data_IF_686562824596
#
_entry.id   IF_686562824596
#
_cell.length_a   1.000
_cell.length_b   1.000
_cell.length_c   1.000
_cell.angle_alpha   90.00
_cell.angle_beta   90.00
_cell.angle_gamma   90.00
#
_symmetry.space_group_name_H-M   'P 1'
#
loop_
_entity.id
_entity.type
_entity.pdbx_description
1 polymer ?
#
# COMPACT_ATOMS: atom_id res chain seq x y z
N UNK A 1 3.69 -10.23 -0.28
CA UNK A 1 1.90 -9.69 -0.82
C UNK A 1 1.94 -10.44 -1.51
N UNK A 2 0.85 -10.65 -1.67
CA UNK A 2 0.15 -11.31 -3.28
C UNK A 2 -0.18 -10.53 -4.43
N UNK A 3 1.23 -9.62 -4.61
CA UNK A 3 0.85 -9.26 -6.16
C UNK A 3 0.90 -10.05 -7.45
N UNK A 4 -0.44 -9.65 -8.05
CA UNK A 4 -0.04 -10.84 -9.06
C UNK A 4 -0.41 -9.60 -10.98
N UNK A 5 -0.45 -8.67 -10.75
CA UNK A 5 -0.48 -7.56 -11.86
C UNK A 5 0.02 -6.78 -11.33
N UNK A 6 0.90 -5.69 -11.91
CA UNK A 6 1.61 -4.36 -12.21
C UNK A 6 0.94 -4.00 -13.29
N UNK A 7 0.18 -2.65 -12.81
CA UNK A 7 -0.29 -1.56 -14.02
C UNK A 7 0.40 -0.04 -14.11
N UNK A 8 0.70 0.10 -15.16
CA UNK A 8 1.69 1.55 -15.17
C UNK A 8 1.09 2.08 -15.80
N UNK A 9 1.21 3.71 -15.26
CA UNK A 9 0.97 4.70 -15.86
C UNK A 9 2.31 5.03 -16.92
N UNK A 10 2.00 5.49 -18.24
CA UNK A 10 3.66 5.92 -19.05
C UNK A 10 3.94 7.11 -18.60
N UNK A 11 3.57 7.85 -19.59
CA UNK A 11 3.86 9.11 -18.86
C UNK A 11 4.24 9.64 -17.78
N UNK A 12 5.43 10.63 -17.48
CA UNK A 12 5.54 10.70 -16.10
C UNK A 12 5.84 9.57 -15.15
N UNK A 13 5.55 8.73 -15.55
CA UNK A 13 6.01 7.38 -14.81
C UNK A 13 7.07 6.67 -15.49
N UNK A 14 6.92 6.13 -16.67
CA UNK A 14 7.82 4.85 -17.47
C UNK A 14 8.66 6.23 -18.31
N UNK A 15 8.20 7.01 -18.71
CA UNK A 15 8.69 7.66 -20.22
C UNK A 15 8.58 9.19 -19.66
N UNK A 16 9.35 10.06 -20.14
CA UNK A 16 9.34 11.07 -20.36
C UNK A 16 10.07 11.58 -21.41
N UNK A 17 9.68 12.91 -21.50
CA UNK A 17 9.59 13.78 -22.84
C UNK A 17 10.48 15.14 -22.53
N UNK A 18 11.35 15.68 -23.13
CA UNK A 18 11.45 17.23 -22.90
C UNK A 18 10.46 18.60 -23.14
N UNK A 19 9.91 18.09 -24.00
CA UNK A 19 8.73 18.77 -24.49
C UNK A 19 7.36 18.52 -23.34
N UNK A 20 7.36 19.87 -22.13
CA UNK A 20 6.24 19.83 -21.32
C UNK A 20 4.68 19.96 -22.22
N UNK A 21 3.87 19.31 -20.79
CA UNK A 21 2.47 19.16 -21.62
C UNK A 21 1.82 20.26 -21.53
N UNK A 22 2.24 21.39 -21.17
CA UNK A 22 2.14 22.95 -21.11
C UNK A 22 1.99 23.65 -22.58
N UNK A 23 3.39 23.00 -22.95
CA UNK A 23 3.65 23.21 -24.43
C UNK A 23 2.73 22.91 -25.70
N UNK A 24 3.11 21.53 -25.18
CA UNK A 24 2.15 20.84 -26.28
C UNK A 24 0.52 21.64 -26.18
N UNK A 25 -0.37 22.21 -25.16
CA UNK A 25 -1.45 22.75 -25.02
C UNK A 25 -1.62 23.95 -25.51
N UNK A 26 -0.42 24.46 -25.29
CA UNK A 26 -0.67 26.32 -26.24
C UNK A 26 -0.30 25.87 -27.79
N UNK A 27 0.59 24.93 -27.92
CA UNK A 27 0.42 24.74 -29.72
C UNK A 27 -0.73 23.82 -30.38
N UNK A 28 -1.55 23.30 -29.04
CA UNK A 28 -2.63 22.94 -29.39
C UNK A 28 -3.71 24.23 -30.01
N UNK A 29 -3.27 25.10 -28.65
CA UNK A 29 -4.65 25.96 -28.78
C UNK A 29 -4.35 26.95 -29.66
N UNK A 30 -3.02 27.09 -30.59
CA UNK A 30 -2.66 27.89 -31.55
C UNK A 30 -3.06 27.71 -32.72
N UNK A 31 -3.09 25.83 -32.82
CA UNK A 31 -3.92 25.27 -34.56
C UNK A 31 -5.01 25.14 -34.19
N UNK A 32 -5.93 25.35 -33.39
CA UNK A 32 -7.21 25.79 -33.06
C UNK A 32 -8.00 26.91 -33.38
N UNK A 33 -6.65 27.80 -33.34
CA UNK A 33 -7.22 29.27 -33.30
C UNK A 33 -6.99 29.75 -34.76
N UNK A 34 -5.88 29.06 -35.29
CA UNK A 34 -5.67 29.45 -37.06
C UNK A 34 -6.85 28.34 -37.51
N UNK A 35 -7.47 27.39 -36.98
CA UNK A 35 -8.81 27.16 -37.67
C UNK A 35 -9.69 28.17 -37.82
N UNK A 36 -9.67 29.11 -36.68
CA UNK A 36 -11.21 29.47 -36.71
C UNK A 36 -11.77 29.58 -35.71
N UNK A 37 -11.40 28.98 -34.83
CA UNK A 37 -12.26 28.87 -33.15
C UNK A 37 -11.74 29.48 -32.20
N UNK A 38 -13.23 30.27 -31.60
CA UNK A 38 -13.29 31.69 -31.21
C UNK A 38 -12.29 31.16 -29.56
N UNK A 39 -11.79 31.87 -29.11
CA UNK A 39 -10.36 32.11 -28.03
C UNK A 39 -11.65 31.91 -26.93
N UNK A 40 -12.45 32.45 -26.41
CA UNK A 40 -13.66 31.93 -25.32
C UNK A 40 -14.61 30.72 -25.41
N UNK A 41 -14.56 30.02 -26.29
CA UNK A 41 -14.44 28.20 -27.23
C UNK A 41 -13.60 28.15 -26.68
N UNK A 42 -11.83 27.97 -26.93
CA UNK A 42 -11.31 27.23 -26.95
C UNK A 42 -10.88 27.08 -24.95
N UNK A 43 -11.12 28.08 -24.40
CA UNK A 43 -10.83 28.50 -22.82
C UNK A 43 -9.33 27.78 -22.77
N UNK A 44 -9.46 27.16 -21.66
CA UNK A 44 -7.76 26.34 -20.92
C UNK A 44 -7.57 25.22 -21.76
N UNK A 45 -7.76 24.47 -22.00
CA UNK A 45 -7.96 23.42 -22.82
C UNK A 45 -7.73 22.17 -21.55
N UNK A 46 -7.80 22.54 -20.37
CA UNK A 46 -7.69 21.64 -19.12
C UNK A 46 -8.65 20.45 -18.80
N UNK A 47 -8.81 19.64 -19.08
CA UNK A 47 -7.67 18.70 -19.72
C UNK A 47 -7.89 18.59 -21.09
N UNK A 48 -7.07 18.71 -22.37
CA UNK A 48 -7.21 18.50 -23.78
C UNK A 48 -8.40 18.02 -24.60
N UNK A 49 -8.19 16.77 -24.23
CA UNK A 49 -9.26 15.67 -25.07
C UNK A 49 -10.66 16.09 -24.43
N UNK A 50 -11.20 16.03 -23.12
CA UNK A 50 -12.67 16.58 -22.85
C UNK A 50 -13.06 17.64 -23.31
N UNK A 51 -12.33 18.55 -23.47
CA UNK A 51 -12.50 20.43 -23.83
C UNK A 51 -12.32 19.85 -25.66
N UNK A 52 -11.86 19.27 -26.45
CA UNK A 52 -11.99 18.91 -27.85
C UNK A 52 -13.38 18.23 -28.47
N UNK A 53 -13.75 17.31 -27.53
CA UNK A 53 -15.45 17.03 -27.68
C UNK A 53 -16.40 18.24 -27.28
N UNK A 54 -16.45 19.50 -26.27
CA UNK A 54 -17.11 20.45 -25.87
C UNK A 54 -16.93 21.38 -26.81
N UNK A 55 -15.91 21.18 -27.51
CA UNK A 55 -15.40 21.89 -28.90
C UNK A 55 -15.87 21.84 -29.63
N UNK A 56 -15.84 20.56 -30.27
CA UNK A 56 -16.42 19.91 -31.48
C UNK A 56 -18.17 20.36 -31.11
N UNK A 57 -18.48 19.81 -30.14
CA UNK A 57 -19.97 20.20 -30.23
C UNK A 57 -20.65 21.66 -30.00
N UNK A 58 -19.92 22.31 -29.77
CA UNK A 58 -20.27 23.99 -29.72
C UNK A 58 -20.08 24.74 -31.34
N UNK A 59 -18.49 24.03 -31.91
CA UNK A 59 -18.58 24.65 -33.18
C UNK A 59 -19.11 23.86 -34.08
N UNK A 60 -19.65 22.61 -34.06
CA UNK A 60 -20.01 21.74 -35.47
C UNK A 60 -19.23 21.12 -35.91
N UNK A 61 -17.66 21.61 -35.64
CA UNK A 61 -16.52 20.98 -36.78
C UNK A 61 -16.71 19.41 -35.92
N UNK A 62 -15.83 18.47 -36.85
CA UNK A 62 -15.63 17.01 -36.40
C UNK A 62 -14.87 16.74 -35.28
N UNK A 63 -15.42 16.37 -34.32
CA UNK A 63 -14.24 15.79 -33.44
C UNK A 63 -13.08 14.82 -33.96
N UNK A 64 -13.04 14.12 -34.65
CA UNK A 64 -11.89 13.39 -35.33
C UNK A 64 -11.12 14.32 -35.79
N UNK A 65 -11.55 15.11 -36.52
CA UNK A 65 -10.18 16.65 -37.09
C UNK A 65 -9.77 17.29 -35.63
N UNK A 66 -10.52 17.30 -35.00
CA UNK A 66 -9.87 18.26 -33.87
C UNK A 66 -8.76 17.54 -32.54
N UNK A 67 -9.45 16.28 -33.19
CA UNK A 67 -8.46 15.03 -31.96
C UNK A 67 -7.33 14.46 -33.09
N UNK A 68 -7.07 14.75 -34.25
CA UNK A 68 -6.12 14.43 -35.07
C UNK A 68 -4.60 15.68 -34.59
N UNK A 69 -5.05 16.37 -34.61
CA UNK A 69 -4.40 17.82 -34.31
C UNK A 69 -3.77 17.34 -32.87
N UNK A 70 -4.26 16.91 -31.80
CA UNK A 70 -4.20 16.29 -30.72
C UNK A 70 -2.55 15.27 -30.87
N UNK A 71 -3.15 14.34 -31.72
CA UNK A 71 -2.45 13.27 -31.55
C UNK A 71 -0.94 13.78 -32.53
N UNK A 72 -0.91 14.32 -33.40
CA UNK A 72 0.23 14.84 -34.17
C UNK A 72 0.76 15.63 -32.98
N UNK A 73 0.53 16.33 -32.55
CA UNK A 73 1.77 16.89 -31.37
C UNK A 73 1.73 15.78 -29.87
N UNK A 74 1.39 14.85 -29.54
CA UNK A 74 1.43 13.81 -28.89
C UNK A 74 2.33 12.96 -29.47
N UNK A 75 2.64 12.67 -31.04
CA UNK A 75 3.93 11.95 -31.46
C UNK A 75 4.82 12.49 -31.67
N UNK A 76 4.47 13.96 -31.79
CA UNK A 76 5.97 14.77 -32.43
C UNK A 76 7.12 15.21 -30.56
N UNK A 77 5.78 14.96 -29.50
CA UNK A 77 6.31 14.96 -28.24
C UNK A 77 7.68 13.83 -28.00
N UNK A 78 6.72 12.92 -28.27
CA UNK A 78 7.30 11.59 -27.81
C UNK A 78 8.98 10.98 -28.75
N UNK A 79 8.88 12.13 -30.07
CA UNK A 79 10.00 11.49 -30.45
C UNK A 79 11.21 11.62 -30.13
N UNK A 80 11.40 12.59 -28.56
CA UNK A 80 13.05 12.35 -27.97
C UNK A 80 12.36 12.19 -26.65
N UNK A 81 11.72 11.16 -26.37
CA UNK A 81 10.91 10.60 -25.41
C UNK A 81 12.58 9.52 -25.08
N UNK A 82 12.28 9.58 -23.46
CA UNK A 82 13.54 8.51 -22.54
C UNK A 82 12.89 7.74 -21.56
N UNK A 83 13.57 7.04 -21.38
CA UNK A 83 13.29 5.89 -20.04
C UNK A 83 13.65 6.81 -18.92
N UNK A 84 13.02 6.95 -17.34
CA UNK A 84 13.36 7.11 -16.46
C UNK A 84 13.91 6.31 -15.78
N UNK A 85 15.51 6.68 -14.98
CA UNK A 85 16.51 5.94 -14.34
C UNK A 85 15.26 4.88 -13.32
N UNK A 86 15.99 3.55 -13.90
CA UNK A 86 15.45 2.10 -13.17
C UNK A 86 14.82 1.86 -13.58
N UNK A 87 13.84 2.31 -14.48
CA UNK A 87 12.67 1.85 -15.72
C UNK A 87 12.88 0.54 -15.30
N UNK A 88 14.09 0.21 -16.10
CA UNK A 88 14.15 -1.45 -17.07
C UNK A 88 14.90 -1.99 -15.56
N UNK A 89 15.47 -2.26 -14.72
CA UNK A 89 15.91 -2.59 -13.27
C UNK A 89 13.91 -3.31 -12.85
N UNK A 90 13.21 -2.79 -13.03
CA UNK A 90 11.78 -2.30 -12.31
C UNK A 90 11.58 -3.73 -13.28
N UNK A 91 11.14 -3.75 -14.45
CA UNK A 91 10.79 -4.00 -15.50
C UNK A 91 11.25 -5.63 -15.95
N UNK A 92 12.62 -5.74 -15.51
CA UNK A 92 13.04 -7.24 -15.64
C UNK A 92 12.86 -7.77 -14.71
N UNK A 93 12.88 -6.90 -13.09
CA UNK A 93 12.52 -7.63 -12.17
C UNK A 93 11.48 -7.91 -11.47
N UNK A 94 10.31 -7.58 -12.57
CA UNK A 94 9.00 -7.98 -12.56
C UNK A 94 8.84 -9.10 -13.57
N UNK A 95 9.52 -9.18 -14.92
CA UNK A 95 9.56 -10.32 -15.69
C UNK A 95 10.12 -11.53 -15.18
N UNK A 96 11.41 -11.34 -14.23
CA UNK A 96 12.06 -12.23 -13.43
C UNK A 96 11.38 -13.04 -12.69
N UNK A 97 10.15 -12.40 -12.15
CA UNK A 97 9.12 -13.17 -11.18
C UNK A 97 8.08 -13.62 -11.79
N UNK A 98 7.72 -13.76 -13.60
CA UNK A 98 6.66 -13.99 -14.18
C UNK A 98 5.19 -12.97 -13.44
N UNK A 99 5.57 -11.77 -12.86
CA UNK A 99 4.17 -10.40 -12.57
C UNK A 99 4.13 -10.29 -13.68
N UNK A 100 3.05 -10.45 -14.28
CA UNK A 100 2.55 -9.79 -15.84
C UNK A 100 2.12 -8.08 -15.42
N UNK A 101 2.50 -7.50 -16.74
CA UNK A 101 2.74 -5.81 -16.51
C UNK A 101 1.80 -5.79 -17.80
N UNK A 102 0.86 -4.24 -17.46
CA UNK A 102 -0.31 -3.84 -18.44
C UNK A 102 0.22 -1.94 -18.05
N UNK A 103 -0.43 -1.56 -19.46
CA UNK A 103 -0.18 -0.04 -19.26
C UNK A 103 -1.23 0.57 -19.18
N UNK A 104 -1.78 1.39 -18.09
CA UNK A 104 -2.86 2.21 -18.13
C UNK A 104 -2.77 3.62 -18.31
N UNK A 105 -2.57 4.63 -20.37
CA UNK A 105 -2.53 5.97 -20.40
C UNK A 105 -3.52 6.73 -21.14
N UNK A 106 -3.78 7.70 -20.60
CA UNK A 106 -4.49 8.63 -21.33
C UNK A 106 -3.80 9.41 -22.70
N UNK A 107 -2.96 8.92 -23.25
CA UNK A 107 -2.16 9.13 -24.04
C UNK A 107 -2.72 8.28 -25.64
N UNK A 108 -2.85 9.12 -26.65
CA UNK A 108 -3.46 8.50 -27.46
C UNK A 108 -2.53 7.27 -28.12
N UNK A 109 -3.15 5.83 -28.68
CA UNK A 109 -2.54 4.78 -29.01
C UNK A 109 -1.67 4.86 -29.66
N UNK A 110 -1.37 5.86 -30.70
CA UNK A 110 -0.49 6.06 -31.93
C UNK A 110 0.95 6.49 -30.70
N UNK A 111 0.70 7.44 -30.32
CA UNK A 111 1.76 7.75 -29.37
C UNK A 111 1.92 6.80 -28.12
N UNK A 112 1.44 6.21 -28.10
CA UNK A 112 1.76 5.31 -26.83
C UNK A 112 2.48 4.06 -27.31
N UNK A 113 2.29 3.26 -28.90
CA UNK A 113 2.82 2.34 -28.94
C UNK A 113 4.59 3.07 -30.17
N UNK A 114 4.30 4.24 -30.57
CA UNK A 114 5.73 4.51 -30.93
C UNK A 114 6.51 5.09 -29.44
N UNK A 115 6.31 5.60 -28.44
CA UNK A 115 6.81 5.98 -27.26
C UNK A 115 7.66 4.37 -26.94
N UNK A 116 6.76 3.45 -26.79
CA UNK A 116 7.13 1.95 -26.25
C UNK A 116 7.71 0.94 -27.38
N UNK A 117 8.07 1.54 -28.38
CA UNK A 117 8.98 0.67 -29.50
C UNK A 117 10.03 1.16 -29.01
N UNK A 118 10.01 2.84 -29.42
CA UNK A 118 11.27 3.37 -29.36
C UNK A 118 11.96 3.34 -28.02
N UNK A 119 12.09 3.29 -26.77
CA UNK A 119 12.51 3.00 -26.06
C UNK A 119 12.60 1.43 -25.48
N UNK A 120 12.30 1.15 -26.38
CA UNK A 120 12.23 -0.75 -26.69
C UNK A 120 11.53 -1.32 -24.90
N UNK A 121 10.53 -1.00 -24.62
CA UNK A 121 9.83 -1.44 -23.47
C UNK A 121 8.49 -2.07 -24.00
N UNK A 122 7.96 -1.93 -25.11
CA UNK A 122 6.45 -2.66 -25.44
C UNK A 122 6.54 -3.95 -25.11
N UNK A 123 7.72 -5.05 -25.69
CA UNK A 123 7.55 -6.30 -25.01
C UNK A 123 7.26 -7.03 -23.76
N UNK A 124 7.21 -5.56 -22.96
CA UNK A 124 7.13 -6.25 -21.45
C UNK A 124 5.88 -6.14 -20.67
N UNK A 125 5.31 -5.35 -21.65
CA UNK A 125 3.43 -5.19 -21.08
C UNK A 125 2.19 -5.91 -22.06
N UNK A 126 2.11 -7.07 -21.95
CA UNK A 126 0.96 -8.28 -21.88
C UNK A 126 -0.52 -7.27 -22.42
N UNK A 127 -0.61 -6.33 -21.91
CA UNK A 127 -1.93 -5.61 -22.23
C UNK A 127 -1.60 -3.89 -22.17
N UNK A 128 -1.75 -3.00 -23.64
CA UNK A 128 -1.87 -1.78 -23.26
C UNK A 128 -3.28 -1.24 -23.55
N UNK A 129 -3.84 -0.88 -22.31
CA UNK A 129 -5.01 -0.51 -22.36
C UNK A 129 -4.93 1.78 -22.42
N UNK A 130 -5.30 2.01 -23.71
CA UNK A 130 -4.89 3.50 -24.28
C UNK A 130 -6.49 4.24 -24.11
N UNK A 131 -6.12 6.05 -23.86
CA UNK A 131 -7.55 6.52 -23.95
C UNK A 131 -8.30 6.35 -25.20
N UNK A 132 -8.03 5.72 -26.37
CA UNK A 132 -8.76 5.19 -27.76
C UNK A 132 -9.41 3.44 -27.58
N UNK A 133 -8.80 3.25 -26.41
CA UNK A 133 -9.57 2.00 -26.43
C UNK A 133 -10.86 1.61 -25.48
N UNK A 134 -11.01 3.25 -24.94
CA UNK A 134 -12.62 2.80 -23.92
C UNK A 134 -12.88 4.06 -24.37
N UNK A 135 -14.65 4.17 -24.12
CA UNK A 135 -15.07 5.60 -23.94
C UNK A 135 -15.02 6.31 -23.25
N UNK A 136 -15.10 7.72 -23.84
CA UNK A 136 -14.18 9.17 -22.79
C UNK A 136 -14.58 8.91 -21.83
N UNK A 137 -15.55 8.45 -20.90
CA UNK A 137 -16.57 8.49 -19.69
C UNK A 137 -15.79 7.39 -19.05
N UNK A 138 -14.59 6.73 -18.95
CA UNK A 138 -14.39 5.53 -18.93
C UNK A 138 -12.88 5.28 -18.51
N UNK A 139 -12.22 6.49 -19.33
CA UNK A 139 -11.23 7.02 -19.58
C UNK A 139 -10.43 7.27 -17.91
N UNK A 140 -9.63 7.24 -17.43
CA UNK A 140 -8.84 7.19 -16.36
C UNK A 140 -9.02 8.95 -15.56
N UNK A 141 -9.39 9.38 -14.76
CA UNK A 141 -10.07 9.03 -13.45
C UNK A 141 -10.71 7.88 -13.28
N UNK A 142 -11.79 7.52 -14.39
CA UNK A 142 -12.86 6.67 -14.04
C UNK A 142 -12.40 5.33 -13.91
N UNK A 143 -12.48 3.88 -13.51
CA UNK A 143 -12.02 2.79 -13.61
C UNK A 143 -12.15 2.00 -14.73
N UNK A 144 -12.79 2.43 -15.80
CA UNK A 144 -12.95 1.84 -16.53
C UNK A 144 -11.97 1.08 -17.48
N UNK A 145 -10.87 1.56 -17.81
CA UNK A 145 -9.69 1.32 -18.03
C UNK A 145 -9.01 -0.14 -17.31
N UNK A 146 -8.48 0.09 -15.91
CA UNK A 146 -7.91 -0.67 -15.00
C UNK A 146 -9.26 -1.87 -14.88
N UNK A 147 -10.46 -1.42 -15.16
CA UNK A 147 -11.65 -2.64 -14.84
C UNK A 147 -11.33 -3.98 -15.97
N UNK A 148 -10.96 -3.30 -17.30
CA UNK A 148 -10.94 -4.11 -18.69
C UNK A 148 -9.85 -5.11 -18.77
N UNK A 149 -8.45 -4.44 -17.65
CA UNK A 149 -7.52 -4.46 -17.46
C UNK A 149 -7.56 -5.93 -16.80
N UNK A 150 -7.74 -5.44 -15.30
CA UNK A 150 -8.19 -6.88 -14.34
C UNK A 150 -8.78 -7.94 -15.15
N UNK A 151 -9.74 -7.84 -15.66
CA UNK A 151 -10.79 -8.57 -16.18
C UNK A 151 -10.42 -9.55 -17.01
N UNK A 152 -9.35 -8.88 -18.14
CA UNK A 152 -8.45 -9.76 -19.12
C UNK A 152 -7.40 -10.13 -18.24
N UNK A 153 -6.96 -10.39 -17.40
CA UNK A 153 -5.89 -10.83 -16.26
C UNK A 153 -6.41 -11.97 -15.24
N UNK A 154 -7.59 -11.64 -15.40
CA UNK A 154 -8.56 -12.66 -14.43
C UNK A 154 -7.90 -12.33 -12.88
N UNK A 155 -7.15 -11.08 -12.79
CA UNK A 155 -7.26 -10.94 -11.15
C UNK A 155 -7.77 -10.51 -10.27
N UNK A 156 -8.06 -10.67 -9.07
CA UNK A 156 -8.33 -10.00 -7.77
C UNK A 156 -7.86 -8.72 -7.81
N UNK A 157 -9.00 -7.30 -7.68
CA UNK A 157 -7.89 -5.72 -7.14
C UNK A 157 -7.22 -6.12 -6.20
N UNK A 158 -7.51 -6.53 -5.30
CA UNK A 158 -6.47 -6.69 -3.92
C UNK A 158 -5.02 -7.15 -4.33
N UNK A 159 -5.05 -8.15 -5.41
CA UNK A 159 -3.47 -8.45 -6.16
C UNK A 159 -3.41 -7.83 -7.24
N UNK A 160 -3.54 -6.37 -7.44
CA UNK A 160 -3.08 -5.43 -8.43
C UNK A 160 -2.39 -4.32 -7.93
N UNK A 161 -1.33 -3.98 -8.51
CA UNK A 161 -0.35 -2.70 -7.94
C UNK A 161 -0.55 -2.08 -9.04
N UNK A 162 -1.11 -0.68 -8.87
CA UNK A 162 -1.45 0.56 -9.80
C UNK A 162 0.12 1.09 -9.52
N UNK A 163 0.87 1.84 -10.40
CA UNK A 163 2.07 2.78 -10.37
C UNK A 163 1.52 3.98 -11.61
N UNK A 164 1.75 5.27 -10.58
CA UNK A 164 1.68 6.86 -11.44
C UNK A 164 2.05 7.57 -10.45
N UNK A 165 2.17 8.74 -11.34
CA UNK A 165 2.39 10.24 -10.85
C UNK A 165 1.40 11.04 -10.63
N UNK A 166 0.52 11.03 -11.07
CA UNK A 166 -0.50 11.56 -10.87
C UNK A 166 -2.27 11.04 -9.96
N UNK A 167 -2.98 11.57 -9.31
CA UNK A 167 -3.75 11.02 -8.61
C UNK A 167 -4.72 10.73 -9.75
N UNK A 168 -4.80 10.50 -11.20
CA UNK A 168 -5.69 10.29 -11.77
C UNK A 168 -5.34 8.25 -12.05
N UNK A 169 -4.41 8.22 -11.73
CA UNK A 169 -3.71 6.72 -11.44
C UNK A 169 -4.57 6.23 -10.19
N UNK A 170 -3.87 7.06 -9.24
CA UNK A 170 -4.51 6.52 -7.84
C UNK A 170 -6.17 6.42 -7.61
N UNK A 171 -6.91 7.22 -7.97
CA UNK A 171 -8.35 7.35 -7.78
C UNK A 171 -8.70 5.86 -8.25
N UNK A 172 -8.45 5.35 -9.72
CA UNK A 172 -9.20 3.94 -10.40
C UNK A 172 -9.46 2.54 -9.57
N UNK A 173 -7.47 2.64 -8.86
CA UNK A 173 -6.97 2.13 -8.06
C UNK A 173 -7.90 1.66 -6.79
N UNK A 174 -7.81 2.68 -6.19
CA UNK A 174 -8.62 2.76 -4.92
C UNK A 174 -10.17 2.42 -5.34
N UNK A 175 -11.27 2.56 -6.25
CA UNK A 175 -12.11 2.66 -6.61
C UNK A 175 -12.75 0.72 -6.81
N UNK A 176 -11.87 0.03 -7.21
CA UNK A 176 -11.69 -0.74 -7.18
C UNK A 176 -11.05 -1.72 -6.24
N UNK A 177 -10.26 -0.86 -5.07
CA UNK A 177 -9.77 -1.77 -4.30
C UNK A 177 -8.31 -2.33 -4.56
N UNK A 178 -7.73 -1.89 -5.41
CA UNK A 178 -6.53 -2.33 -6.00
C UNK A 178 -5.36 -1.54 -4.92
N UNK A 179 -4.24 -1.48 -5.13
CA UNK A 179 -3.05 -1.89 -4.54
C UNK A 179 -2.47 -0.44 -5.12
N UNK A 180 -2.01 1.01 -4.85
CA UNK A 180 -1.14 2.27 -5.26
C UNK A 180 -0.31 2.52 -5.06
N UNK A 181 0.75 2.83 -5.80
CA UNK A 181 1.92 3.62 -5.56
C UNK A 181 1.98 4.79 -6.33
N UNK A 182 2.38 6.01 -5.67
CA UNK A 182 2.73 7.36 -6.62
C UNK A 182 3.95 7.75 -6.54
N UNK A 183 4.39 8.38 -8.13
CA UNK A 183 5.78 8.65 -7.50
C UNK A 183 5.82 10.11 -7.87
N UNK A 184 6.22 10.43 -6.61
CA UNK A 184 6.43 11.81 -6.29
C UNK A 184 7.37 12.93 -6.72
N UNK A 185 8.19 12.27 -7.36
CA UNK A 185 9.64 13.94 -7.49
C UNK A 185 9.61 13.95 -8.95
N UNK A 186 8.99 13.73 -10.19
CA UNK A 186 8.66 13.78 -11.84
C UNK A 186 8.02 14.62 -11.14
N UNK A 187 8.89 16.14 -12.16
CA UNK A 187 8.01 17.50 -12.60
C UNK A 187 7.81 17.61 -14.48
N UNK A 188 8.33 16.58 -15.01
CA UNK A 188 8.38 16.59 -16.64
C UNK A 188 6.83 15.81 -16.76
N UNK A 189 6.22 15.19 -16.55
CA UNK A 189 4.96 14.89 -16.28
C UNK A 189 3.26 15.49 -16.19
N UNK A 190 3.74 16.22 -15.24
CA UNK A 190 2.50 16.99 -14.09
C UNK A 190 1.43 17.47 -15.38
N UNK A 191 0.48 16.78 -15.52
CA UNK A 191 -0.73 17.88 -15.29
C UNK A 191 -0.65 19.17 -14.78
N UNK A 192 -0.80 20.42 -15.09
CA UNK A 192 -1.02 21.52 -14.68
C UNK A 192 -1.94 21.71 -13.51
N UNK A 193 -2.43 20.61 -12.45
CA UNK A 193 -3.58 20.80 -11.98
C UNK A 193 -3.13 19.52 -11.04
N UNK A 194 -3.51 19.49 -9.13
CA UNK A 194 -3.14 18.31 -8.39
C UNK A 194 -4.67 17.65 -7.80
N UNK A 195 -4.58 16.46 -8.40
CA UNK A 195 -5.88 15.91 -7.68
C UNK A 195 -5.24 15.19 -6.39
N UNK A 196 -6.30 15.57 -5.51
CA UNK A 196 -5.80 15.24 -3.92
C UNK A 196 -6.03 13.53 -4.11
N UNK A 197 -5.29 12.39 -3.76
CA UNK A 197 -5.35 11.25 -3.97
C UNK A 197 -4.55 10.42 -2.70
N UNK A 198 -4.88 9.77 -1.97
CA UNK A 198 -4.57 9.15 -0.93
C UNK A 198 -3.79 7.45 -1.46
N UNK A 199 -2.38 7.39 -1.94
CA UNK A 199 -1.97 5.68 -2.60
C UNK A 199 -1.71 5.40 -0.74
N UNK A 200 -1.37 3.52 -1.32
CA UNK A 200 -1.43 3.21 -0.28
C UNK A 200 0.73 3.29 -0.03
N UNK A 201 1.26 3.54 -0.99
CA UNK A 201 2.66 3.92 -0.71
C UNK A 201 2.82 5.28 -1.63
N UNK A 202 3.99 5.56 -1.41
CA UNK A 202 4.98 6.84 -2.67
C UNK A 202 6.32 6.32 -2.66
N UNK A 203 6.76 7.17 -3.09
CA UNK A 203 8.35 6.69 -4.13
C UNK A 203 8.55 8.14 -4.50
N UNK A 204 9.75 8.57 -4.31
CA UNK A 204 10.23 9.31 -4.79
C UNK A 204 10.32 9.26 -6.49
N UNK A 205 11.03 8.09 -7.04
CA UNK A 205 11.40 7.98 -8.24
C UNK A 205 10.58 6.64 -8.92
N UNK A 206 10.83 6.04 -9.82
CA UNK A 206 10.76 4.34 -10.25
C UNK A 206 11.69 3.90 -9.72
N UNK A 207 13.13 4.27 -9.93
CA UNK A 207 13.80 3.50 -9.50
C UNK A 207 13.48 3.03 -7.37
N UNK A 208 12.77 3.77 -6.80
CA UNK A 208 12.28 3.62 -5.45
C UNK A 208 11.74 2.42 -5.52
N UNK A 209 10.71 2.56 -6.65
CA UNK A 209 9.69 1.07 -6.86
C UNK A 209 10.70 -0.38 -6.54
N UNK A 210 11.77 -0.99 -7.08
CA UNK A 210 12.68 -2.19 -7.08
C UNK A 210 12.77 -2.06 -5.45
N UNK A 211 13.12 -1.63 -4.23
CA UNK A 211 13.64 -1.76 -2.93
C UNK A 211 12.01 -1.85 -2.13
N UNK A 212 10.89 -1.31 -2.86
CA UNK A 212 9.59 -1.37 -1.82
C UNK A 212 8.89 -2.91 -2.76
N UNK A 213 8.75 -3.13 -4.09
CA UNK A 213 8.56 -4.78 -4.51
C UNK A 213 9.22 -5.74 -3.76
N UNK A 214 10.70 -5.91 -3.36
CA UNK A 214 11.39 -6.55 -2.49
C UNK A 214 11.15 -6.35 -1.24
N UNK A 215 10.58 -5.54 -0.66
CA UNK A 215 9.60 -5.26 0.82
C UNK A 215 8.54 -6.16 0.87
N UNK A 216 7.74 -5.80 -0.02
CA UNK A 216 6.38 -5.84 -0.44
C UNK A 216 5.81 -7.49 -0.68
N UNK A 217 6.86 -7.89 -1.64
CA UNK A 217 7.04 -9.30 -2.07
C UNK A 217 7.37 -10.39 -1.01
N UNK A 218 8.12 -10.12 -0.29
CA UNK A 218 8.51 -10.37 1.27
C UNK A 218 8.21 -10.02 2.20
N UNK A 219 7.06 -9.27 2.69
CA UNK A 219 6.22 -9.29 3.92
C UNK A 219 5.38 -10.73 4.32
N UNK A 220 6.00 -11.09 5.49
CA UNK A 220 5.78 -11.52 6.65
C UNK A 220 4.03 -11.34 7.75
N UNK A 221 2.83 -11.98 7.86
CA UNK A 221 1.84 -11.70 8.84
C UNK A 221 2.03 -12.91 10.04
N UNK A 222 2.54 -12.15 11.04
CA UNK A 222 2.38 -12.90 12.41
C UNK A 222 1.42 -12.95 12.84
N UNK A 223 0.66 -14.17 13.28
CA UNK A 223 -1.01 -14.05 13.87
C UNK A 223 -1.23 -15.00 15.38
N UNK A 224 -0.61 -14.04 16.23
CA UNK A 224 -0.18 -15.06 17.43
C UNK A 224 -2.04 -15.72 18.40
N UNK A 225 -2.46 -16.54 18.08
CA UNK A 225 -3.85 -16.95 18.85
C UNK A 225 -4.13 -17.75 19.85
N UNK A 226 -4.76 -18.23 20.89
CA UNK A 226 -5.47 -18.78 22.02
C UNK A 226 -6.63 -18.57 21.86
N UNK A 227 -7.37 -19.88 21.45
CA UNK A 227 -8.37 -19.92 21.69
C UNK A 227 -9.66 -19.06 20.99
N UNK A 228 -9.37 -18.65 19.69
CA UNK A 228 -9.73 -18.24 18.71
C UNK A 228 -10.89 -18.77 17.54
N UNK A 229 -11.39 -19.89 17.69
CA UNK A 229 -11.83 -20.68 16.82
C UNK A 229 -13.20 -20.06 16.02
N UNK A 230 -13.94 -18.89 16.61
CA UNK A 230 -15.02 -18.02 16.30
C UNK A 230 -14.08 -17.10 15.34
N UNK A 231 -13.31 -16.55 15.31
CA UNK A 231 -12.79 -15.09 14.81
C UNK A 231 -11.36 -14.95 13.92
N UNK A 232 -10.76 -16.62 14.10
CA UNK A 232 -9.60 -16.72 13.03
C UNK A 232 -9.93 -17.02 11.60
N UNK A 233 -10.79 -17.86 11.36
CA UNK A 233 -11.58 -18.16 9.90
C UNK A 233 -11.25 -16.67 9.52
N UNK A 234 -12.33 -15.97 9.72
CA UNK A 234 -12.27 -14.43 9.38
C UNK A 234 -11.50 -13.69 8.98
N UNK A 235 -10.67 -13.30 10.27
CA UNK A 235 -9.26 -12.69 9.91
C UNK A 235 -8.47 -13.26 8.89
N UNK A 236 -7.96 -14.16 8.57
CA UNK A 236 -7.31 -15.38 7.44
C UNK A 236 -7.90 -15.00 6.35
N UNK A 237 -9.39 -15.28 6.15
CA UNK A 237 -9.83 -14.79 4.63
C UNK A 237 -9.16 -13.26 4.73
N UNK A 238 -9.92 -12.71 5.03
CA UNK A 238 -9.11 -10.51 4.76
C UNK A 238 -7.63 -10.92 4.69
N UNK A 239 -6.98 -11.42 5.62
CA UNK A 239 -5.58 -10.99 5.14
C UNK A 239 -5.09 -12.06 3.71
N UNK A 240 -5.81 -13.28 3.24
CA UNK A 240 -5.79 -13.39 2.31
C UNK A 240 -5.74 -13.06 0.74
N UNK A 241 -6.69 -11.93 1.45
CA UNK A 241 -6.73 -11.23 -0.01
C UNK A 241 -5.75 -10.32 -0.51
N UNK A 242 -4.45 -10.24 0.04
CA UNK A 242 -3.45 -9.23 0.55
C UNK A 242 -2.29 -9.92 0.57
N UNK A 243 -2.09 -11.28 1.37
CA UNK A 243 -0.94 -12.05 1.16
C UNK A 243 -1.16 -13.57 1.11
N UNK A 244 0.06 -14.22 0.44
CA UNK A 244 -0.16 -15.22 0.08
C UNK A 244 -0.33 -16.34 1.46
N UNK A 245 -0.88 -17.36 1.25
CA UNK A 245 -1.04 -18.56 2.28
C UNK A 245 0.49 -18.61 3.12
N UNK A 246 1.27 -19.14 2.79
CA UNK A 246 2.60 -19.50 2.26
C UNK A 246 3.43 -18.05 3.77
N UNK A 247 3.00 -17.04 3.73
CA UNK A 247 3.47 -15.75 4.32
C UNK A 247 2.55 -15.50 5.47
N UNK A 248 1.37 -15.98 5.99
CA UNK A 248 0.45 -15.84 6.98
C UNK A 248 1.13 -17.12 7.97
N UNK A 249 1.43 -16.55 8.92
CA UNK A 249 2.23 -17.60 10.50
C UNK A 249 1.13 -17.45 11.17
N UNK A 250 0.01 -17.96 11.55
CA UNK A 250 -0.39 -18.62 13.14
C UNK A 250 0.36 -19.29 13.82
N UNK A 251 0.06 -18.46 15.24
CA UNK A 251 0.94 -19.30 16.03
C UNK A 251 0.16 -19.80 17.17
N UNK A 252 -0.35 -20.92 16.79
CA UNK A 252 -1.62 -21.25 18.06
C UNK A 252 -1.15 -21.55 19.51
N UNK A 253 -0.89 -21.13 20.30
CA UNK A 253 -0.47 -20.77 21.58
C UNK A 253 -1.00 -21.70 22.49
N UNK A 254 -1.02 -23.08 22.40
CA UNK A 254 -2.01 -24.37 22.91
C UNK A 254 -3.43 -23.89 23.38
N UNK A 255 -4.07 -23.65 22.06
CA UNK A 255 -5.69 -23.62 22.17
C UNK A 255 -5.97 -25.06 22.58
N UNK A 256 -7.07 -25.15 23.23
CA UNK A 256 -8.07 -26.38 23.39
C UNK A 256 -9.58 -26.51 22.53
N UNK A 257 -9.37 -25.15 22.10
CA UNK A 257 -11.00 -24.51 20.90
C UNK A 257 -9.82 -25.66 19.31
N UNK A 258 -10.78 -25.53 18.47
CA UNK A 258 -10.72 -25.89 17.30
C UNK A 258 -9.53 -24.37 16.62
N UNK A 259 -8.72 -23.78 17.39
CA UNK A 259 -8.05 -22.31 16.60
C UNK A 259 -7.18 -22.96 15.62
N UNK A 260 -6.47 -23.99 16.16
CA UNK A 260 -5.35 -24.71 14.90
C UNK A 260 -6.55 -25.10 13.52
N UNK A 261 -7.08 -25.81 14.36
CA UNK A 261 -7.67 -26.89 12.66
C UNK A 261 -8.62 -25.76 11.87
N UNK A 262 -8.84 -24.69 12.16
CA UNK A 262 -9.60 -23.65 11.10
C UNK A 262 -8.34 -22.87 10.96
N UNK A 263 -7.62 -22.92 11.48
CA UNK A 263 -6.16 -22.01 11.01
C UNK A 263 -5.51 -23.42 9.37
N UNK A 264 -5.89 -23.92 9.78
CA UNK A 264 -4.71 -24.81 8.92
C UNK A 264 -6.06 -25.36 7.80
N UNK A 265 -6.88 -25.29 7.93
CA UNK A 265 -7.81 -25.48 6.94
C UNK A 265 -8.43 -24.16 5.42
N UNK A 266 -7.72 -22.91 5.86
CA UNK A 266 -6.83 -22.25 4.85
C UNK A 266 -5.68 -22.11 4.46
N UNK A 267 -5.26 -23.25 4.59
CA UNK A 267 -3.70 -23.62 3.80
C UNK A 267 -2.52 -22.43 4.31
N UNK A 268 -2.46 -21.85 5.55
CA UNK A 268 -1.73 -21.00 6.24
C UNK A 268 -0.55 -21.87 7.25
N UNK A 269 0.65 -21.01 7.46
CA UNK A 269 1.40 -22.21 8.38
C UNK A 269 0.73 -21.74 9.76
N UNK A 270 0.75 -23.19 10.53
CA UNK A 270 0.67 -23.11 11.70
C UNK A 270 1.24 -23.64 12.57
N UNK A 271 2.12 -22.71 13.46
CA UNK A 271 3.25 -23.12 14.61
C UNK A 271 2.25 -23.29 15.80
N UNK A 272 3.02 -24.90 16.38
CA UNK A 272 1.64 -24.96 17.75
C UNK A 272 3.00 -25.15 19.02
N UNK A 273 2.60 -24.21 20.12
CA UNK A 273 3.08 -24.39 21.31
C UNK A 273 1.99 -25.54 22.13
N UNK A 274 3.19 -26.45 22.77
CA UNK A 274 2.21 -27.65 23.73
C UNK A 274 1.57 -26.81 25.14
N UNK A 275 2.02 -26.13 25.34
CA UNK A 275 1.80 -25.26 26.82
C UNK A 275 1.73 -23.53 26.39
N UNK A 276 0.26 -22.74 26.57
CA UNK A 276 0.42 -21.82 26.30
C UNK A 276 1.53 -20.90 27.15
N UNK A 277 2.66 -20.28 26.03
CA UNK A 277 3.28 -19.46 26.59
C UNK A 277 3.13 -17.96 26.54
N UNK A 278 1.66 -17.63 26.52
CA UNK A 278 1.35 -16.15 26.19
C UNK A 278 1.84 -15.43 25.21
N UNK A 279 1.47 -14.40 24.84
CA UNK A 279 1.46 -13.39 23.44
C UNK A 279 2.83 -13.41 23.48
N UNK A 280 3.40 -12.76 24.04
CA UNK A 280 5.19 -12.84 23.84
C UNK A 280 6.17 -14.18 23.56
N UNK A 281 5.18 -15.27 23.77
CA UNK A 281 6.11 -16.01 23.63
C UNK A 281 5.53 -16.76 22.14
N UNK A 282 4.36 -16.31 21.84
CA UNK A 282 3.92 -16.56 20.57
C UNK A 282 4.40 -15.67 19.25
N UNK A 283 4.44 -14.17 19.80
CA UNK A 283 5.57 -13.21 18.87
C UNK A 283 6.58 -13.64 18.59
N UNK A 284 7.38 -13.71 19.74
CA UNK A 284 8.62 -14.56 19.71
C UNK A 284 8.78 -15.61 18.46
N UNK A 285 8.23 -16.58 18.79
CA UNK A 285 7.76 -17.44 18.09
C UNK A 285 7.92 -17.23 16.38
N UNK A 286 6.66 -16.72 16.22
CA UNK A 286 6.50 -16.05 14.64
C UNK A 286 6.94 -15.31 13.80
N UNK A 287 7.97 -14.32 14.90
CA UNK A 287 9.23 -13.01 14.32
C UNK A 287 10.15 -14.47 13.99
N UNK A 288 10.88 -15.06 15.34
CA UNK A 288 11.96 -16.08 14.70
C UNK A 288 11.79 -16.63 13.48
N UNK A 289 10.21 -17.16 12.99
CA UNK A 289 9.89 -18.21 12.00
C UNK A 289 10.01 -17.62 10.78
N UNK A 290 9.65 -15.60 11.14
CA UNK A 290 9.40 -15.52 9.76
C UNK A 290 10.94 -14.43 9.71
N UNK A 291 11.94 -14.23 10.39
CA UNK A 291 12.93 -14.16 10.01
C UNK A 291 13.97 -14.94 9.11
N UNK A 292 13.56 -16.49 9.51
CA UNK A 292 14.34 -17.75 9.31
C UNK A 292 13.66 -18.08 8.23
N UNK A 293 12.97 -17.59 7.55
CA UNK A 293 12.16 -17.41 5.98
C UNK A 293 12.39 -16.21 5.10
N UNK A 294 13.34 -15.21 5.61
CA UNK A 294 14.11 -14.11 5.38
C UNK A 294 13.09 -13.38 4.62
N UNK A 295 12.24 -12.95 5.92
CA UNK A 295 11.01 -11.81 5.53
C UNK A 295 11.98 -10.55 5.84
N UNK A 296 11.88 -9.71 4.94
CA UNK A 296 12.37 -8.25 4.64
C UNK A 296 11.38 -7.21 5.70
N UNK A 297 9.91 -7.98 5.79
CA UNK A 297 9.05 -7.37 6.74
C UNK A 297 8.49 -8.05 7.42
N UNK A 298 7.72 -7.94 8.84
CA UNK A 298 7.39 -8.70 9.37
C UNK A 298 6.08 -7.75 10.21
N UNK A 299 4.52 -7.92 9.89
CA UNK A 299 3.08 -7.36 10.55
C UNK A 299 3.00 -8.78 11.51
N UNK A 300 2.61 -7.76 12.66
CA UNK A 300 1.79 -8.43 13.71
C UNK A 300 0.36 -8.24 14.13
N UNK A 301 -0.58 -9.44 13.59
CA UNK A 301 -2.10 -8.56 13.82
C UNK A 301 -2.78 -10.01 14.50
N UNK A 302 -4.08 -9.53 14.87
CA UNK A 302 -4.04 -9.86 16.25
C UNK A 302 -5.25 -10.62 15.39
N UNK A 303 -5.51 -11.86 16.43
CA UNK A 303 -6.66 -13.13 15.82
C UNK A 303 -8.13 -13.00 16.11
N UNK A 304 -8.38 -11.85 17.13
CA UNK A 304 -9.55 -11.40 17.87
C UNK A 304 -10.62 -10.67 16.57
N UNK A 305 -10.24 -10.41 15.68
CA UNK A 305 -11.16 -9.62 14.48
C UNK A 305 -11.18 -7.97 14.59
N UNK A 306 -10.14 -7.15 15.89
CA UNK A 306 -10.39 -6.16 16.24
C UNK A 306 -9.51 -5.05 15.14
N UNK A 307 -8.88 -6.08 14.55
CA UNK A 307 -7.76 -4.83 13.20
C UNK A 307 -8.72 -5.00 11.55
N UNK A 308 -8.30 -4.21 11.24
CA UNK A 308 -8.57 -3.96 10.19
C UNK A 308 -7.42 -4.43 8.63
N UNK A 309 -7.55 -4.86 7.47
CA UNK A 309 -6.22 -4.75 6.85
C UNK A 309 -6.18 -4.00 5.93
N UNK A 310 -6.44 -2.54 5.59
CA UNK A 310 -6.52 -1.67 5.10
C UNK A 310 -5.52 -0.64 6.21
N UNK A 311 -6.06 -0.94 7.88
CA UNK A 311 -4.83 -0.43 9.01
C UNK A 311 -3.53 -0.93 8.66
N UNK A 312 -3.18 -2.65 8.50
CA UNK A 312 -2.57 -3.39 8.31
C UNK A 312 -1.30 -2.50 7.09
N UNK A 313 -1.84 -2.04 6.01
CA UNK A 313 -1.25 -1.58 5.11
C UNK A 313 -1.00 -0.17 5.24
N UNK A 314 -1.40 0.66 5.91
CA UNK A 314 -0.98 1.94 6.56
C UNK A 314 -0.16 2.02 7.44
N UNK A 315 -0.33 1.12 8.88
CA UNK A 315 1.42 0.70 9.49
C UNK A 315 2.46 0.51 8.90
N UNK A 316 2.01 -0.61 7.50
CA UNK A 316 3.15 -1.10 6.92
C UNK A 316 4.03 -0.02 5.81
N UNK A 317 3.31 0.66 5.61
CA UNK A 317 3.71 2.08 4.19
C UNK A 317 5.05 2.56 4.87
N UNK A 318 5.03 3.15 6.25
CA UNK A 318 6.54 3.84 6.29
C UNK A 318 7.40 2.88 6.21
N UNK A 319 7.46 2.03 6.88
CA UNK A 319 8.47 0.72 7.03
C UNK A 319 8.90 0.36 5.90
N UNK A 320 7.49 -0.15 4.61
CA UNK A 320 7.87 -0.52 3.17
C UNK A 320 9.09 0.51 2.25
N UNK A 321 8.28 2.10 2.87
CA UNK A 321 9.15 3.17 1.94
C UNK A 321 10.47 2.85 2.76
N UNK A 322 10.86 2.83 3.47
CA UNK A 322 12.27 2.58 4.21
C UNK A 322 11.80 3.88 5.23
N UNK A 323 11.10 5.01 5.79
CA UNK A 323 11.07 5.97 6.11
C UNK A 323 11.40 5.83 7.58
N UNK A 324 10.76 4.46 8.64
CA UNK A 324 11.11 4.06 9.76
C UNK A 324 11.44 2.52 9.73
N UNK A 325 11.77 2.11 10.89
CA UNK A 325 12.17 0.84 11.16
C UNK A 325 10.90 -0.11 12.11
N UNK A 326 10.44 0.42 12.45
CA UNK A 326 9.19 0.27 12.93
C UNK A 326 8.23 1.08 13.03
N UNK A 327 6.86 0.27 12.67
CA UNK A 327 5.71 1.25 12.44
C UNK A 327 4.59 0.60 14.02
N UNK A 328 3.89 1.15 14.87
CA UNK A 328 2.98 0.98 15.59
C UNK A 328 1.30 1.95 15.17
N UNK A 329 0.46 0.95 15.07
CA UNK A 329 -0.69 1.31 15.32
C UNK A 329 -1.62 1.65 16.03
N UNK A 330 -2.11 2.93 16.37
CA UNK A 330 -2.27 3.88 17.23
C UNK A 330 -3.80 3.98 17.25
N UNK A 331 -4.61 3.52 18.35
CA UNK A 331 -6.05 4.02 18.31
C UNK A 331 -5.89 5.50 18.85
N UNK A 332 -5.32 5.72 19.55
CA UNK A 332 -5.33 7.11 20.62
C UNK A 332 -4.65 7.96 19.55
N UNK A 333 -4.53 7.78 18.18
CA UNK A 333 -3.89 8.56 17.20
C UNK A 333 -5.09 9.06 16.13
N UNK A 334 -5.93 7.55 16.48
CA UNK A 334 -7.32 7.35 15.50
C UNK A 334 -9.20 7.78 16.02
N UNK A 335 -10.13 8.02 15.06
CA UNK A 335 -10.81 7.67 15.92
C UNK A 335 -11.49 6.76 17.63
N UNK A 336 -10.95 7.78 18.68
CA UNK A 336 -11.21 7.35 20.50
C UNK A 336 -12.96 7.34 20.49
N UNK A 337 -13.83 7.37 19.70
CA UNK A 337 -14.56 7.69 20.46
C UNK A 337 -15.80 6.12 20.77
N UNK A 338 -15.07 5.24 20.66
CA UNK A 338 -15.85 3.89 20.81
C UNK A 338 -14.89 2.85 21.72
N UNK A 339 -13.76 3.79 22.08
CA UNK A 339 -12.90 3.34 23.33
C UNK A 339 -13.53 3.05 24.43
N UNK A 340 -13.35 2.10 25.22
CA UNK A 340 -13.89 2.62 26.83
C UNK A 340 -12.80 2.99 27.79
N UNK A 341 -13.40 4.08 28.14
CA UNK A 341 -12.84 4.88 29.32
C UNK A 341 -11.55 4.32 30.02
N UNK A 342 -11.97 3.07 30.67
CA UNK A 342 -11.12 2.03 32.05
C UNK A 342 -10.17 1.39 30.69
N UNK A 343 -10.02 0.86 29.69
CA UNK A 343 -9.03 0.61 28.87
C UNK A 343 -7.64 2.01 28.31
N UNK A 344 -8.66 3.20 28.02
CA UNK A 344 -8.10 4.11 27.64
C UNK A 344 -7.05 4.91 29.14
N UNK A 345 -7.32 4.66 29.93
CA UNK A 345 -6.62 5.16 31.53
C UNK A 345 -5.94 4.39 31.84
N UNK A 346 -5.50 2.82 31.47
CA UNK A 346 -4.45 1.68 31.23
C UNK A 346 -3.48 1.61 30.55
N UNK A 347 -4.06 1.87 29.33
CA UNK A 347 -2.97 2.32 27.97
C UNK A 347 -2.12 3.66 28.34
N UNK A 348 -2.67 4.73 29.32
CA UNK A 348 -2.26 5.77 29.20
C UNK A 348 -1.37 5.71 30.35
N UNK A 349 -1.24 4.82 31.72
CA UNK A 349 -0.22 4.26 32.42
C UNK A 349 0.98 3.44 32.16
N UNK A 350 0.48 2.70 30.91
CA UNK A 350 1.62 1.91 30.00
C UNK A 350 2.25 2.98 29.49
N UNK A 351 1.77 3.97 28.26
CA UNK A 351 2.43 4.59 27.35
C UNK A 351 3.45 5.60 28.28
N UNK A 352 3.07 5.75 29.37
CA UNK A 352 3.96 6.85 30.19
C UNK A 352 4.99 6.30 30.86
N UNK A 353 4.77 4.88 31.44
CA UNK A 353 6.23 3.92 31.56
C UNK A 353 7.22 4.10 30.36
N UNK A 354 6.17 3.42 29.70
CA UNK A 354 6.59 2.98 28.14
C UNK A 354 7.72 4.10 27.68
N UNK A 355 7.04 5.67 27.79
CA UNK A 355 7.71 6.95 27.30
C UNK A 355 9.12 6.99 28.08
N UNK A 356 9.04 6.84 29.70
CA UNK A 356 9.88 6.90 30.58
C UNK A 356 11.39 5.99 29.92
N UNK A 357 11.48 4.67 29.64
CA UNK A 357 11.68 3.61 29.65
C UNK A 357 12.54 3.95 28.05
N UNK A 358 11.15 4.09 26.95
CA UNK A 358 12.08 4.18 25.61
C UNK A 358 12.49 5.57 25.41
N UNK A 359 12.29 6.29 26.38
CA UNK A 359 13.07 7.76 25.67
C UNK A 359 11.89 8.69 25.02
N UNK A 360 10.73 7.91 24.71
CA UNK A 360 10.51 8.09 23.43
C UNK A 360 8.56 8.05 23.69
N UNK A 361 7.91 8.88 23.69
CA UNK A 361 6.82 8.48 23.29
C UNK A 361 5.85 8.20 22.45
N UNK A 362 5.62 6.99 23.03
CA UNK A 362 4.07 6.11 21.93
C UNK A 362 2.74 6.56 22.51
N UNK A 363 2.49 6.70 21.73
CA UNK A 363 0.86 6.65 22.63
C UNK A 363 0.34 5.76 22.33
N UNK A 364 0.60 4.26 21.43
CA UNK A 364 -0.43 3.30 22.00
C UNK A 364 0.70 2.09 22.22
N UNK A 365 1.27 1.98 23.32
CA UNK A 365 2.50 0.75 23.42
C UNK A 365 1.63 -0.13 23.06
N UNK A 366 0.47 -0.93 23.65
CA UNK A 366 -0.83 -2.33 23.76
C UNK A 366 -0.84 -2.91 22.20
N UNK A 367 -1.08 -1.37 21.40
CA UNK A 367 -1.21 -2.28 19.90
C UNK A 367 -1.15 -3.59 19.25
N UNK A 368 -1.40 -4.25 18.82
CA UNK A 368 -1.33 -5.60 18.80
C UNK A 368 -0.88 -5.64 16.69
N UNK A 369 -1.15 -4.20 16.41
CA UNK A 369 -0.85 -4.26 15.31
C UNK A 369 0.65 -3.56 15.03
N UNK A 370 1.57 -4.22 14.31
CA UNK A 370 2.70 -3.55 14.30
C UNK A 370 3.55 -4.08 12.91
N UNK A 371 4.30 -3.35 12.45
CA UNK A 371 5.37 -3.74 11.47
C UNK A 371 6.64 -3.36 11.61
N UNK A 372 7.69 -4.25 11.22
CA UNK A 372 9.10 -4.08 11.77
C UNK A 372 9.50 -4.46 10.18
N UNK A 373 11.10 -3.65 10.59
CA UNK A 373 11.88 -4.13 9.08
C UNK A 373 12.78 -4.82 9.63
N UNK A 374 13.15 -6.23 8.60
CA UNK A 374 14.35 -7.39 9.31
C UNK A 374 15.10 -6.84 9.89
N UNK A 375 15.74 -5.89 9.80
CA UNK A 375 16.79 -5.05 10.56
C UNK A 375 16.50 -4.89 11.88
N UNK A 376 15.39 -4.23 12.11
CA UNK A 376 14.72 -3.65 13.53
C UNK A 376 14.24 -5.03 14.20
N UNK A 377 13.48 -5.73 13.45
CA UNK A 377 13.09 -7.51 14.19
C UNK A 377 14.53 -8.15 14.86
N UNK A 378 15.28 -8.22 13.39
CA UNK A 378 16.55 -8.91 13.96
C UNK A 378 17.31 -8.51 15.54
N UNK A 379 16.87 -7.54 16.04
CA UNK A 379 17.52 -6.74 17.10
C UNK A 379 16.90 -6.88 18.38
N UNK A 380 15.23 -7.22 18.31
CA UNK A 380 14.56 -7.14 19.52
C UNK A 380 14.89 -9.45 19.93
N UNK A 381 15.09 -8.56 21.29
CA UNK A 381 14.81 -10.09 21.78
C UNK A 381 14.03 -10.13 23.13
N UNK A 382 12.43 -11.07 22.64
CA UNK A 382 11.36 -11.02 23.10
C UNK A 382 12.01 -12.14 24.22
N UNK A 383 11.83 -11.39 25.60
CA UNK A 383 11.98 -11.96 27.23
C UNK A 383 10.69 -12.09 27.77
N UNK A 384 9.84 -11.18 27.95
CA UNK A 384 8.24 -11.16 28.03
C UNK A 384 7.64 -12.68 27.21
N UNK A 385 6.81 -13.30 28.39
CA UNK A 385 6.04 -13.92 27.76
C UNK A 385 4.98 -13.70 27.62
N UNK A 386 4.45 -12.92 28.04
CA UNK A 386 2.67 -12.11 28.94
C UNK A 386 2.90 -10.87 28.36
N UNK A 387 1.88 -9.97 29.04
CA UNK A 387 1.28 -8.89 27.98
C UNK A 387 2.38 -7.26 28.28
N UNK A 388 3.35 -8.03 29.33
CA UNK A 388 4.32 -6.66 29.26
C UNK A 388 5.53 -6.68 27.70
N UNK A 389 5.00 -7.72 26.86
CA UNK A 389 5.86 -7.76 25.78
C UNK A 389 5.46 -6.71 24.78
N UNK A 390 4.79 -6.11 24.86
CA UNK A 390 3.84 -4.88 24.21
C UNK A 390 4.65 -3.79 23.92
N UNK A 391 5.14 -3.64 25.28
CA UNK A 391 6.06 -2.18 25.75
C UNK A 391 7.84 -2.57 25.68
N UNK A 392 8.22 -3.63 26.03
CA UNK A 392 9.61 -4.83 25.69
C UNK A 392 9.88 -4.03 24.54
N UNK A 393 9.13 -4.45 23.50
CA UNK A 393 9.54 -4.75 22.09
C UNK A 393 9.59 -3.13 21.49
N UNK A 394 8.64 -2.05 22.33
CA UNK A 394 9.21 -0.71 21.84
C UNK A 394 10.38 -0.32 22.51
N UNK A 395 10.30 -0.68 23.54
CA UNK A 395 12.03 -0.25 24.86
C UNK A 395 13.39 -1.21 23.55
N UNK A 396 12.85 -2.36 23.26
CA UNK A 396 13.96 -3.11 22.51
C UNK A 396 14.38 -2.33 21.34
N UNK A 397 13.42 -2.08 20.32
CA UNK A 397 13.41 -1.59 19.31
C UNK A 397 14.03 0.09 19.68
N UNK A 398 14.05 1.61 20.61
CA UNK A 398 14.22 2.24 21.06
C UNK A 398 15.84 1.95 21.67
N UNK A 399 16.11 0.90 22.27
CA UNK A 399 17.26 0.84 22.59
C UNK A 399 18.47 0.87 21.56
N UNK A 400 18.20 -0.19 20.67
CA UNK A 400 18.72 -0.45 19.21
C UNK A 400 18.15 0.46 18.32
N UNK A 401 18.50 2.15 18.67
CA UNK A 401 18.19 2.93 17.65
C UNK A 401 17.75 2.68 16.68
N UNK A 402 16.02 2.32 17.08
CA UNK A 402 15.71 1.95 15.58
C UNK A 402 14.30 3.26 15.21
N UNK A 403 14.47 3.79 13.82
CA UNK A 403 13.07 4.48 14.05
C UNK A 403 12.00 4.17 13.58
N UNK A 404 11.09 4.45 15.16
CA UNK A 404 9.98 4.27 15.47
C UNK A 404 9.03 5.37 15.07
N UNK A 405 8.07 5.19 14.50
CA UNK A 405 6.49 5.25 14.20
C UNK A 405 5.36 5.49 14.68
N UNK A 406 4.59 6.37 14.85
CA UNK A 406 2.72 5.33 14.94
C UNK A 406 2.22 5.99 14.03
N UNK A 407 1.18 5.49 13.45
CA UNK A 407 0.31 5.61 11.98
C UNK A 407 -1.12 5.13 13.39
N UNK A 408 -2.21 6.45 12.83
CA UNK A 408 -3.53 6.18 13.42
C UNK A 408 -4.32 4.93 12.79
N UNK A 409 -4.97 4.22 13.89
CA UNK A 409 -5.50 2.87 13.27
C UNK A 409 -7.27 3.24 13.80
N UNK A 410 -7.71 2.31 13.37
CA UNK A 410 -9.61 2.16 13.85
C UNK A 410 -9.32 0.94 14.59
N UNK A 411 -10.28 0.70 15.64
CA UNK A 411 -10.40 -0.23 16.35
C UNK A 411 -11.53 -0.58 16.32
N UNK A 412 -11.89 -2.14 15.89
CA UNK A 412 -13.28 -2.37 15.72
C UNK A 412 -13.80 -3.30 17.01
N UNK A 413 -14.86 -2.50 17.53
CA UNK A 413 -15.98 -3.53 18.88
C UNK A 413 -16.59 -4.02 18.64
N UNK A 414 -15.93 -5.73 19.02
CA UNK A 414 -17.29 -6.30 18.44
C UNK A 414 -17.82 -6.75 19.90
N UNK A 415 -19.23 -7.14 20.40
CA UNK A 415 -19.51 -7.40 21.92
C UNK A 415 -18.45 -8.61 22.31
N UNK A 416 -17.77 -9.81 21.09
CA UNK A 416 -17.27 -10.88 21.41
C UNK A 416 -15.90 -10.69 22.16
N UNK A 417 -16.14 -9.27 21.85
CA UNK A 417 -13.84 -8.47 21.79
C UNK A 417 -14.32 -7.36 23.18
N UNK A 418 -15.07 -7.24 23.26
CA UNK A 418 -15.56 -6.48 24.78
C UNK A 418 -15.60 -7.22 25.73
N UNK A 419 -15.69 -8.60 25.89
CA UNK A 419 -15.96 -9.40 26.70
C UNK A 419 -14.77 -9.92 27.31
N UNK A 420 -14.46 -10.07 26.32
CA UNK A 420 -12.68 -10.28 26.46
C UNK A 420 -11.90 -9.14 26.91
N UNK A 421 -10.93 -9.46 28.17
CA UNK A 421 -10.52 -8.66 28.93
C UNK A 421 -9.85 -8.58 30.34
N UNK A 422 -8.18 -8.92 30.32
CA UNK A 422 -7.96 -8.92 31.86
C UNK A 422 -8.36 -7.88 32.86
N UNK A 423 -8.10 -8.12 34.26
CA UNK A 423 -8.84 -7.17 35.13
C UNK A 423 -7.79 -5.96 35.19
N UNK A 424 -7.33 -5.04 34.42
CA UNK A 424 -6.70 -3.47 34.40
C UNK A 424 -5.82 -3.63 34.98
N UNK A 425 -6.02 -3.62 36.35
CA UNK A 425 -5.37 -2.87 37.16
C UNK A 425 -4.21 -4.28 37.59
N UNK A 426 -4.80 -5.71 37.36
CA UNK A 426 -3.49 -6.65 37.87
C UNK A 426 -3.11 -6.75 36.29
N UNK A 427 -3.25 -6.14 35.14
CA UNK A 427 -2.69 -6.61 34.57
C UNK A 427 -1.31 -5.42 34.09
N UNK A 428 -1.36 -4.45 35.06
CA UNK A 428 -0.78 -3.23 34.89
C UNK A 428 -0.05 -3.33 35.92
N UNK A 429 -0.13 -4.29 37.28
CA UNK A 429 0.53 -4.43 38.35
C UNK A 429 1.44 -5.39 38.03
N UNK A 430 1.32 -6.53 37.14
CA UNK A 430 2.19 -7.45 36.67
C UNK A 430 3.07 -7.14 35.25
N UNK A 431 2.81 -6.35 35.00
CA UNK A 431 3.58 -5.24 33.72
C UNK A 431 4.84 -4.54 34.63
N UNK A 432 4.38 -3.89 35.18
CA UNK A 432 5.33 -2.97 35.84
C UNK A 432 5.94 -3.56 36.76
N UNK A 433 5.82 -4.92 37.59
CA UNK A 433 6.84 -5.58 38.32
C UNK A 433 7.99 -6.45 37.28
N UNK A 434 7.45 -6.81 36.04
CA UNK A 434 8.63 -7.28 35.14
C UNK A 434 9.11 -6.19 34.24
N UNK A 435 8.81 -5.18 33.99
CA UNK A 435 9.40 -4.12 33.39
C UNK A 435 10.53 -3.95 34.34
N UNK A 436 10.15 -3.85 35.62
CA UNK A 436 11.24 -3.01 36.44
C UNK A 436 12.08 -4.28 37.11
N UNK A 437 12.68 -5.37 37.18
CA UNK A 437 12.61 -6.64 36.90
C UNK A 437 13.75 -6.53 36.51
N UNK A 438 13.08 -6.24 34.91
CA UNK A 438 14.33 -6.66 33.22
C UNK A 438 15.25 -5.23 33.76
N UNK A 439 15.41 -4.31 34.33
CA UNK A 439 15.58 -3.14 34.26
C UNK A 439 16.97 -2.64 35.50
N UNK A 440 17.27 -3.83 36.05
CA UNK A 440 18.09 -4.46 37.00
C UNK A 440 19.27 -4.85 36.38
#
# INVERSE_FOLDING_TARGET
MDIRLVVFDLDGTLIGAPKPFAQVKEELKSRLLEMGIPEDIIGDLTPMYENLHRIAKETGRSFEELYSIMVELEVERIEESFLFDGVLDVLEFLKARGIPMAIMTRSSREATMRALEMNGIKDYFSLISTRDDVPAGEVKPNAGQLERIITAFGVEPSKVLVVGDHGYDIIPARELGALSVMITDHTAGRMSFSVEAKPNFEIKTIKGLLPLLENLLSTYVVVPAYNEERTIGTVLNDLLRYFRAEEIIVVNDGSRDKTAEVARSRGVHVLTHLVNRGLGGALGTGIAYALRKNARLILTFDADGQHLVSDALRVMKPVAEGKADFAVGSRLKGDTSEMPFVKRFGNFVLDAITAVFARKYVSDSQSGLRCFSRECASKITITCDRYAVSSEIIIEASRNGCRIVEVPIKAVYTEYSMKKGTNILEGIKIALNLLFDKLR
#
